data_IF_201021077319
#
_entry.id   IF_201021077319
#
_cell.length_a   1.000
_cell.length_b   1.000
_cell.length_c   1.000
_cell.angle_alpha   90.00
_cell.angle_beta   90.00
_cell.angle_gamma   90.00
#
_symmetry.space_group_name_H-M   'P 1'
#
loop_
_entity.id
_entity.type
_entity.pdbx_description
1 polymer ?
#
# COMPACT_ATOMS: atom_id res chain seq x y z
N UNK A 1 71.53 16.12 24.79
CA UNK A 1 71.75 15.07 23.29
C UNK A 1 70.20 14.27 24.33
N UNK A 2 69.26 14.33 23.73
CA UNK A 2 68.50 13.23 24.44
C UNK A 2 67.76 12.65 23.31
N UNK A 3 67.36 11.12 23.61
CA UNK A 3 67.39 10.18 22.40
C UNK A 3 65.40 10.40 22.04
N UNK A 4 64.91 10.01 21.23
CA UNK A 4 63.53 10.25 20.42
C UNK A 4 63.98 8.72 20.54
N UNK A 5 62.71 8.06 21.20
CA UNK A 5 62.09 6.48 21.26
C UNK A 5 61.12 6.27 19.87
N UNK A 6 61.13 5.81 18.82
CA UNK A 6 60.36 5.58 17.74
C UNK A 6 59.32 4.32 18.66
N UNK A 7 58.10 4.87 18.69
CA UNK A 7 57.23 3.58 19.15
C UNK A 7 56.83 3.32 17.70
N UNK A 8 56.70 1.68 17.55
CA UNK A 8 56.36 1.26 15.99
C UNK A 8 54.67 0.40 16.54
N UNK A 9 53.52 1.01 15.80
CA UNK A 9 52.53 0.65 16.30
C UNK A 9 52.34 -0.64 15.69
N UNK A 10 51.61 -2.10 15.94
CA UNK A 10 51.42 -2.81 14.83
C UNK A 10 50.36 -2.30 13.96
N UNK A 11 49.97 -2.42 12.92
CA UNK A 11 48.28 -2.23 12.24
C UNK A 11 48.21 -3.45 11.83
N UNK A 12 47.02 -3.97 12.76
CA UNK A 12 45.91 -5.33 12.95
C UNK A 12 45.21 -5.14 11.15
N UNK A 13 45.45 -5.62 10.42
CA UNK A 13 44.53 -5.79 8.98
C UNK A 13 43.99 -6.78 9.30
N UNK A 14 42.77 -6.46 9.54
CA UNK A 14 41.03 -7.63 9.87
C UNK A 14 41.12 -7.90 8.27
N UNK A 15 41.55 -8.67 7.88
CA UNK A 15 41.12 -9.91 6.93
C UNK A 15 39.84 -10.05 7.08
N UNK A 16 38.57 -9.70 6.30
CA UNK A 16 37.67 -10.16 6.38
C UNK A 16 37.58 -11.31 5.61
N UNK A 17 37.49 -12.49 6.19
CA UNK A 17 37.53 -13.80 5.08
C UNK A 17 35.71 -14.04 4.83
N UNK A 18 35.90 -13.65 3.58
CA UNK A 18 34.51 -13.99 2.92
C UNK A 18 34.73 -15.59 2.89
N UNK A 19 33.90 -15.92 3.67
CA UNK A 19 33.88 -17.38 3.26
C UNK A 19 33.09 -18.06 2.00
N UNK A 20 33.34 -18.83 1.44
CA UNK A 20 32.55 -18.82 -0.05
C UNK A 20 31.35 -19.79 0.32
N UNK A 21 30.55 -19.01 0.05
CA UNK A 21 29.09 -20.18 0.15
C UNK A 21 29.63 -21.83 -0.36
N UNK A 22 28.79 -22.62 0.22
CA UNK A 22 29.36 -24.00 -0.34
C UNK A 22 28.34 -24.44 -1.89
N UNK A 23 28.71 -25.18 -2.79
CA UNK A 23 28.00 -25.13 -4.17
C UNK A 23 26.24 -25.15 -3.79
N UNK A 24 26.08 -26.28 -2.94
CA UNK A 24 25.32 -26.93 -2.33
C UNK A 24 24.17 -25.60 -1.97
N UNK A 25 24.83 -24.51 -0.75
CA UNK A 25 24.20 -23.59 -0.68
C UNK A 25 23.52 -22.82 -1.80
N UNK A 26 24.74 -22.83 -2.77
CA UNK A 26 24.52 -21.82 -4.24
C UNK A 26 23.02 -22.25 -5.02
N UNK A 27 23.39 -23.70 -5.00
CA UNK A 27 22.04 -24.75 -5.70
C UNK A 27 20.67 -23.83 -4.96
N UNK A 28 20.50 -25.06 -4.02
CA UNK A 28 19.37 -24.55 -2.87
C UNK A 28 18.70 -22.78 -3.59
N UNK A 29 19.45 -21.92 -2.97
CA UNK A 29 19.22 -20.56 -3.64
C UNK A 29 18.84 -20.60 -5.28
N UNK A 30 19.18 -21.27 -5.95
CA UNK A 30 19.17 -21.07 -7.18
C UNK A 30 17.78 -21.50 -7.17
N UNK A 31 17.37 -22.34 -6.75
CA UNK A 31 15.90 -23.40 -6.77
C UNK A 31 14.70 -21.99 -6.32
N UNK A 32 14.99 -21.89 -4.81
CA UNK A 32 14.24 -21.16 -3.98
C UNK A 32 13.41 -19.57 -4.63
N UNK A 33 14.97 -18.83 -5.17
CA UNK A 33 14.72 -17.93 -6.16
C UNK A 33 14.14 -18.01 -7.47
N UNK A 34 14.16 -19.16 -7.87
CA UNK A 34 14.00 -19.32 -9.26
C UNK A 34 12.62 -18.28 -9.33
N UNK A 35 12.30 -17.57 -10.39
CA UNK A 35 11.38 -16.95 -11.14
C UNK A 35 10.91 -15.56 -9.93
N UNK A 36 11.78 -15.61 -8.94
CA UNK A 36 11.96 -14.17 -7.41
C UNK A 36 12.68 -13.45 -7.60
N UNK A 37 13.81 -13.07 -8.78
CA UNK A 37 15.19 -12.90 -8.87
C UNK A 37 14.70 -11.01 -8.70
N UNK A 38 14.93 -10.27 -8.07
CA UNK A 38 14.21 -8.83 -8.06
C UNK A 38 16.18 -7.99 -8.21
N UNK A 39 15.87 -7.45 -8.91
CA UNK A 39 16.95 -6.55 -9.34
C UNK A 39 16.64 -4.82 -8.86
N UNK A 40 17.45 -4.12 -8.02
CA UNK A 40 16.94 -2.83 -7.08
C UNK A 40 17.49 -1.64 -8.43
N UNK A 41 17.08 -1.46 -8.97
CA UNK A 41 17.79 -0.27 -9.66
C UNK A 41 18.34 0.99 -9.55
N UNK A 42 19.52 1.20 -9.48
CA UNK A 42 20.39 2.01 -8.69
C UNK A 42 19.75 4.04 -9.59
N UNK A 43 19.27 4.69 -8.57
CA UNK A 43 18.84 5.78 -9.00
C UNK A 43 19.87 7.08 -8.62
N UNK A 44 19.70 7.85 -9.58
CA UNK A 44 20.14 9.44 -8.54
C UNK A 44 19.46 9.61 -7.19
N UNK A 45 19.85 10.17 -6.40
CA UNK A 45 19.56 10.78 -5.08
C UNK A 45 18.02 11.57 -5.62
N UNK A 46 18.26 12.26 -6.19
CA UNK A 46 17.06 13.48 -7.03
C UNK A 46 15.73 12.89 -7.18
N UNK A 47 15.60 11.23 -7.19
CA UNK A 47 14.65 10.46 -7.97
C UNK A 47 13.95 9.59 -6.35
N UNK A 48 14.83 9.79 -5.10
CA UNK A 48 14.36 9.39 -3.77
C UNK A 48 14.75 10.14 -2.78
N UNK A 49 15.80 9.80 -2.12
CA UNK A 49 16.25 10.25 -1.11
C UNK A 49 16.50 11.53 -0.71
N UNK A 50 16.97 12.27 -2.15
CA UNK A 50 16.79 13.99 -1.93
C UNK A 50 15.36 14.15 -1.48
N UNK A 51 14.62 13.89 -2.18
CA UNK A 51 13.02 13.94 -2.23
C UNK A 51 12.50 14.35 -0.68
N UNK A 52 13.11 13.33 0.37
CA UNK A 52 13.00 13.02 1.51
C UNK A 52 13.63 14.27 2.18
N UNK A 53 14.94 14.84 2.09
CA UNK A 53 15.09 16.42 2.32
C UNK A 53 14.47 17.29 1.96
N UNK A 54 13.80 17.32 0.93
CA UNK A 54 12.41 18.58 0.50
C UNK A 54 11.38 18.30 0.70
N UNK A 55 10.75 17.89 2.18
CA UNK A 55 9.90 16.82 2.57
C UNK A 55 8.78 18.59 3.35
N UNK A 56 9.58 19.41 3.60
CA UNK A 56 9.17 20.51 3.78
C UNK A 56 8.95 21.85 3.33
N UNK A 57 8.97 21.59 1.76
CA UNK A 57 9.19 22.47 1.08
C UNK A 57 7.80 22.63 0.32
N UNK A 58 6.99 22.24 0.82
CA UNK A 58 5.62 22.45 -0.11
C UNK A 58 4.41 23.37 1.17
N UNK A 59 4.48 24.43 0.93
CA UNK A 59 4.22 25.74 2.43
C UNK A 59 1.90 25.16 2.17
N UNK A 60 1.33 25.19 0.70
CA UNK A 60 0.36 24.69 0.50
C UNK A 60 -0.19 23.50 1.47
N UNK A 61 0.81 22.29 2.25
CA UNK A 61 0.12 21.85 3.01
C UNK A 61 -0.35 21.55 4.27
N UNK A 62 -1.23 21.68 4.86
CA UNK A 62 -1.61 21.83 6.24
C UNK A 62 -0.77 21.25 7.35
N UNK A 63 0.22 19.93 7.06
CA UNK A 63 1.10 19.39 7.86
C UNK A 63 2.36 19.30 7.28
N UNK A 64 3.65 19.47 7.92
CA UNK A 64 4.84 19.23 7.68
C UNK A 64 5.26 17.56 7.03
N UNK A 65 5.13 16.91 6.27
CA UNK A 65 5.51 15.70 5.77
C UNK A 65 6.74 15.14 6.72
N UNK A 66 7.72 15.71 6.89
CA UNK A 66 9.21 15.19 6.93
C UNK A 66 9.44 14.40 8.58
N UNK A 67 8.25 14.81 9.38
CA UNK A 67 8.35 13.90 10.80
C UNK A 67 7.73 12.68 10.00
N UNK A 68 7.24 12.47 9.50
CA UNK A 68 6.41 10.65 8.97
C UNK A 68 7.34 9.87 7.90
N UNK A 69 8.59 10.59 7.34
CA UNK A 69 9.52 9.88 7.28
C UNK A 69 10.30 9.02 8.25
N UNK A 70 10.40 9.29 9.31
CA UNK A 70 11.08 8.62 10.41
C UNK A 70 10.66 7.02 10.51
N UNK A 71 11.68 6.04 10.63
CA UNK A 71 11.19 4.73 11.02
C UNK A 71 11.75 4.28 9.67
N UNK A 72 11.77 4.70 8.77
CA UNK A 72 11.85 4.44 7.20
C UNK A 72 10.41 4.53 6.31
N UNK A 73 9.44 5.58 6.82
CA UNK A 73 8.20 5.69 6.23
C UNK A 73 7.18 5.26 7.13
N UNK A 74 7.68 4.64 8.44
CA UNK A 74 6.46 4.15 9.24
C UNK A 74 6.04 5.49 10.08
N UNK A 75 6.72 6.54 10.37
CA UNK A 75 6.19 7.68 10.65
C UNK A 75 6.59 7.51 12.39
N UNK A 76 6.55 8.72 13.07
CA UNK A 76 7.13 8.48 14.93
C UNK A 76 5.86 7.28 15.61
N UNK A 77 6.59 6.58 16.48
CA UNK A 77 5.23 6.41 17.15
C UNK A 77 4.36 6.65 17.96
N UNK A 78 3.18 6.01 17.75
CA UNK A 78 1.98 7.06 18.51
C UNK A 78 2.29 7.30 20.30
N UNK A 79 3.14 6.23 20.69
CA UNK A 79 3.86 6.43 22.20
C UNK A 79 5.52 5.98 21.98
N UNK A 80 5.86 6.20 23.23
CA UNK A 80 7.43 5.78 23.23
C UNK A 80 7.51 4.38 23.46
N UNK A 81 6.44 3.99 24.28
CA UNK A 81 6.71 2.08 24.84
C UNK A 81 5.45 1.46 23.55
N UNK A 82 5.55 2.36 22.51
CA UNK A 82 4.87 1.49 21.72
C UNK A 82 5.43 0.95 20.91
N UNK A 83 5.54 -0.39 20.16
CA UNK A 83 6.60 -1.35 19.74
C UNK A 83 6.05 -1.85 18.37
N UNK A 84 4.38 -1.02 18.14
CA UNK A 84 3.71 -1.68 16.75
C UNK A 84 3.07 -0.95 16.42
N UNK A 85 2.46 -0.07 16.98
CA UNK A 85 1.96 2.06 16.61
C UNK A 85 2.67 2.38 15.96
N UNK A 86 2.26 3.15 14.83
CA UNK A 86 2.62 4.40 14.17
C UNK A 86 2.34 5.77 13.47
N UNK A 87 2.03 6.42 13.70
CA UNK A 87 1.99 7.76 12.94
C UNK A 87 2.23 7.46 11.86
N UNK A 88 1.66 6.64 10.94
CA UNK A 88 1.79 6.27 9.69
C UNK A 88 1.13 7.22 8.58
N UNK A 89 1.60 8.14 7.86
CA UNK A 89 1.43 8.81 6.70
C UNK A 89 1.60 8.03 4.86
N UNK A 90 -0.05 7.97 4.17
CA UNK A 90 -0.14 7.43 3.17
C UNK A 90 0.88 7.69 2.35
N UNK A 91 1.73 9.37 2.16
CA UNK A 91 2.38 9.51 1.37
C UNK A 91 3.81 9.18 1.27
N UNK A 92 4.09 8.23 2.43
CA UNK A 92 5.33 7.53 2.50
C UNK A 92 5.17 6.17 2.46
N UNK A 93 4.80 5.69 1.86
CA UNK A 93 4.25 3.65 1.33
C UNK A 93 5.73 3.73 -0.02
N UNK A 94 6.15 4.62 -0.74
CA UNK A 94 7.28 4.42 -1.33
C UNK A 94 8.55 4.59 -0.94
N UNK A 95 8.98 5.02 0.45
CA UNK A 95 10.29 4.49 1.33
C UNK A 95 9.89 2.99 1.91
N UNK A 96 8.52 3.22 2.41
CA UNK A 96 8.25 2.07 3.10
C UNK A 96 8.74 0.75 2.70
N UNK A 97 7.86 0.71 1.46
CA UNK A 97 8.15 -0.46 0.45
C UNK A 97 9.67 -0.93 -0.10
N UNK A 98 10.51 0.02 -0.58
CA UNK A 98 11.49 0.37 -0.64
C UNK A 98 12.31 -0.05 0.29
N UNK A 99 12.02 0.12 1.46
CA UNK A 99 12.95 -0.48 2.75
C UNK A 99 12.82 -1.58 2.79
N UNK A 100 11.55 -2.14 2.38
CA UNK A 100 11.49 -3.53 2.77
C UNK A 100 11.77 -4.61 1.83
N UNK A 101 11.55 -3.94 0.37
CA UNK A 101 11.99 -4.82 -0.73
C UNK A 101 13.66 -5.11 -0.55
N UNK A 102 14.45 -4.32 0.19
CA UNK A 102 16.07 -4.29 0.45
C UNK A 102 16.03 -5.39 1.45
N UNK A 103 14.99 -5.81 2.12
CA UNK A 103 14.90 -7.34 2.64
C UNK A 103 14.54 -8.49 1.86
N UNK A 104 14.47 -8.27 1.43
CA UNK A 104 13.90 -9.44 -0.43
C UNK A 104 14.69 -10.65 -0.03
N UNK A 105 14.50 -11.93 0.32
CA UNK A 105 15.62 -12.71 0.15
C UNK A 105 16.34 -12.93 -1.47
N UNK A 106 15.26 -12.89 -2.42
CA UNK A 106 15.75 -12.82 -3.66
C UNK A 106 16.10 -12.25 -4.28
N UNK A 107 17.36 -11.44 -3.90
CA UNK A 107 18.34 -9.55 -4.69
C UNK A 107 19.21 -10.21 -5.24
N UNK A 108 19.04 -9.51 -6.57
CA UNK A 108 20.55 -9.83 -7.55
C UNK A 108 20.89 -8.52 -7.74
N UNK A 109 22.14 -8.29 -7.90
CA UNK A 109 23.28 -7.42 -8.71
C UNK A 109 23.05 -6.86 -9.50
N UNK A 110 23.18 -8.69 -10.11
CA UNK A 110 23.10 -8.58 -12.13
C UNK A 110 21.45 -8.06 -12.81
N UNK A 111 21.31 -7.44 -13.12
CA UNK A 111 19.64 -7.22 -13.90
C UNK A 111 19.58 -7.72 -15.07
N UNK A 112 21.24 -8.77 -15.34
CA UNK A 112 20.76 -10.18 -16.43
C UNK A 112 19.80 -11.01 -15.63
N UNK A 113 20.32 -11.08 -14.43
CA UNK A 113 19.70 -12.74 -13.74
C UNK A 113 18.28 -12.25 -13.07
N UNK A 114 17.69 -10.66 -13.25
CA UNK A 114 16.89 -10.83 -12.39
C UNK A 114 15.10 -10.91 -13.17
N UNK A 115 14.16 -11.30 -12.56
CA UNK A 115 12.72 -11.37 -13.19
C UNK A 115 12.11 -10.69 -13.43
N UNK A 116 12.15 -9.36 -11.90
CA UNK A 116 11.73 -8.12 -11.89
C UNK A 116 13.18 -7.42 -11.64
N UNK A 117 12.69 -5.52 -12.00
CA UNK A 117 13.82 -4.62 -11.86
C UNK A 117 12.81 -3.73 -11.50
N UNK A 118 13.55 -3.72 -9.96
CA UNK A 118 12.27 -2.47 -8.91
C UNK A 118 13.10 -0.89 -9.12
N UNK A 119 12.37 -0.16 -9.33
CA UNK A 119 13.04 1.25 -9.66
C UNK A 119 12.48 2.18 -8.25
N UNK A 120 13.34 2.68 -7.23
CA UNK A 120 13.32 3.06 -6.29
C UNK A 120 12.82 4.54 -6.35
N UNK A 121 12.08 5.16 -7.51
CA UNK A 121 11.36 6.44 -7.69
C UNK A 121 10.63 6.49 -6.64
N UNK A 122 10.91 7.98 -5.97
CA UNK A 122 9.59 8.38 -5.45
C UNK A 122 8.49 9.32 -6.13
N UNK A 123 7.39 8.58 -6.98
CA UNK A 123 7.16 9.97 -7.83
C UNK A 123 6.01 10.27 -7.16
N UNK A 124 5.70 10.07 -5.92
CA UNK A 124 3.96 10.56 -5.01
C UNK A 124 4.95 11.86 -4.38
N UNK A 125 6.43 11.84 -4.02
CA UNK A 125 6.88 13.31 -3.55
C UNK A 125 7.48 13.39 -4.82
N UNK A 126 7.72 13.27 -5.91
CA UNK A 126 8.38 13.74 -7.45
C UNK A 126 6.96 14.52 -7.62
N UNK A 127 6.19 14.52 -7.26
CA UNK A 127 4.19 14.74 -7.95
C UNK A 127 3.93 16.50 -7.27
N UNK A 128 4.42 16.47 -5.70
CA UNK A 128 4.00 17.55 -4.91
C UNK A 128 4.48 19.30 -5.39
N UNK A 129 5.53 19.08 -6.11
CA UNK A 129 5.45 20.56 -6.83
C UNK A 129 4.90 20.64 -7.90
N UNK A 130 4.54 19.59 -8.34
CA UNK A 130 3.03 20.23 -9.85
C UNK A 130 1.87 20.39 -9.21
N UNK A 131 1.50 19.40 -7.67
CA UNK A 131 0.41 19.24 -7.30
C UNK A 131 0.29 20.90 -6.44
N UNK A 132 0.97 21.01 -6.06
CA UNK A 132 1.20 22.14 -4.62
C UNK A 132 1.83 23.54 -4.90
N UNK A 133 2.09 23.87 -6.08
CA UNK A 133 3.00 25.23 -6.27
C UNK A 133 2.38 25.44 -7.82
N UNK A 134 1.86 26.76 -7.61
CA UNK A 134 1.07 27.44 -8.58
C UNK A 134 2.00 27.47 -9.69
N UNK A 135 3.18 27.90 -9.97
CA UNK A 135 4.10 28.27 -10.81
C UNK A 135 4.32 26.77 -11.80
N UNK A 136 4.06 25.29 -10.94
CA UNK A 136 4.60 24.18 -11.75
C UNK A 136 3.13 23.70 -12.30
N UNK A 137 2.14 23.96 -12.27
CA UNK A 137 0.80 23.11 -12.30
C UNK A 137 1.07 23.12 -13.82
N UNK A 138 1.28 24.11 -15.00
CA UNK A 138 1.24 24.09 -16.14
C UNK A 138 2.14 22.93 -16.63
N UNK A 139 2.88 22.63 -15.55
CA UNK A 139 4.47 21.79 -15.94
C UNK A 139 4.03 20.31 -15.15
N UNK A 140 2.90 20.14 -14.94
CA UNK A 140 2.68 18.19 -14.38
C UNK A 140 2.57 17.96 -15.38
N UNK A 141 2.61 17.77 -16.51
CA UNK A 141 2.85 16.61 -17.56
C UNK A 141 4.22 16.30 -17.83
N UNK A 142 5.52 17.39 -17.15
CA UNK A 142 6.87 16.99 -17.42
C UNK A 142 7.60 16.10 -16.38
N UNK A 143 6.19 15.62 -14.81
CA UNK A 143 6.44 14.63 -13.97
C UNK A 143 6.98 13.32 -14.56
N UNK A 144 7.91 13.00 -14.08
CA UNK A 144 8.62 11.75 -14.37
C UNK A 144 9.09 11.46 -15.49
N UNK A 145 8.99 12.55 -16.62
CA UNK A 145 10.02 12.40 -17.88
C UNK A 145 11.44 12.53 -17.61
N UNK A 146 12.34 13.04 -16.78
CA UNK A 146 13.80 12.99 -15.97
C UNK A 146 13.78 11.47 -15.76
N UNK A 147 12.76 10.93 -15.24
CA UNK A 147 13.76 9.46 -14.99
C UNK A 147 13.51 8.72 -15.89
N UNK A 148 12.56 8.69 -16.90
CA UNK A 148 12.13 7.98 -17.94
C UNK A 148 13.87 7.83 -18.81
N UNK A 149 14.53 9.40 -19.39
CA UNK A 149 15.42 9.93 -19.72
C UNK A 149 16.57 9.28 -19.18
N UNK A 150 16.50 9.33 -18.19
CA UNK A 150 17.51 8.57 -17.39
C UNK A 150 17.54 6.83 -17.25
N UNK A 151 16.63 6.21 -17.35
CA UNK A 151 16.73 4.71 -17.54
C UNK A 151 17.18 4.86 -19.03
N UNK A 152 16.67 5.58 -20.31
CA UNK A 152 17.18 5.73 -21.55
C UNK A 152 18.78 6.29 -21.70
N UNK A 153 19.42 6.72 -20.71
CA UNK A 153 20.75 7.03 -21.20
C UNK A 153 22.06 6.49 -20.05
N UNK A 154 21.82 6.00 -18.73
CA UNK A 154 21.92 5.32 -18.20
C UNK A 154 21.81 3.68 -17.62
N UNK A 155 22.71 2.86 -18.45
CA UNK A 155 23.02 1.03 -18.66
C UNK A 155 21.29 1.28 -19.76
N UNK A 156 21.52 1.47 -20.90
CA UNK A 156 20.36 1.17 -21.43
C UNK A 156 18.96 -0.13 -21.93
N UNK A 157 20.63 -1.25 -22.11
CA UNK A 157 20.26 -2.38 -22.18
C UNK A 157 19.20 -2.85 -20.94
N UNK A 158 19.11 -2.05 -19.94
CA UNK A 158 18.34 -2.72 -18.83
C UNK A 158 16.90 -3.06 -19.21
N UNK A 159 16.55 -1.64 -19.48
CA UNK A 159 15.39 -1.23 -19.56
C UNK A 159 14.91 -1.64 -21.32
N UNK A 160 15.61 -1.90 -22.54
CA UNK A 160 15.63 -1.82 -23.39
C UNK A 160 15.08 -3.49 -23.89
N UNK A 161 15.78 -4.48 -23.00
CA UNK A 161 15.75 -5.57 -23.03
C UNK A 161 14.52 -6.24 -23.24
N UNK A 162 13.34 -5.78 -22.56
CA UNK A 162 12.12 -6.02 -22.00
C UNK A 162 11.48 -4.68 -22.26
N UNK A 163 11.44 -3.99 -23.10
CA UNK A 163 10.79 -2.23 -22.85
C UNK A 163 10.23 -1.75 -21.73
N UNK A 164 10.43 -1.89 -20.46
CA UNK A 164 10.02 -1.86 -19.64
C UNK A 164 8.75 -2.77 -18.87
N UNK A 165 8.65 -3.75 -19.79
CA UNK A 165 7.74 -4.60 -19.46
C UNK A 165 8.37 -5.61 -17.86
N UNK A 166 9.32 -5.86 -17.17
CA UNK A 166 9.93 -6.36 -16.17
C UNK A 166 10.02 -4.83 -14.76
N UNK A 167 9.91 -4.43 -15.27
CA UNK A 167 9.54 -2.68 -14.86
C UNK A 167 8.79 -2.73 -13.34
N UNK A 168 9.18 -2.25 -12.14
CA UNK A 168 8.09 -1.81 -11.85
C UNK A 168 8.30 -0.59 -10.32
N UNK A 169 7.47 0.11 -9.86
CA UNK A 169 7.17 1.01 -8.90
C UNK A 169 6.33 0.95 -8.22
N UNK A 170 6.26 1.96 -7.16
CA UNK A 170 5.14 2.60 -6.14
C UNK A 170 4.70 4.11 -6.15
N UNK A 171 3.36 3.82 -6.60
CA UNK A 171 2.64 5.38 -5.95
C UNK A 171 2.33 5.37 -4.51
N UNK A 172 2.54 6.15 -3.77
CA UNK A 172 1.51 6.84 -2.58
C UNK A 172 0.87 7.33 -2.91
N UNK A 173 -0.19 6.97 -3.51
CA UNK A 173 -1.16 7.78 -3.89
C UNK A 173 -2.39 6.97 -5.16
N UNK A 174 -3.32 7.67 -4.94
CA UNK A 174 -4.54 7.05 -5.71
C UNK A 174 -3.99 6.85 -7.65
N UNK A 175 -4.49 6.63 -8.37
CA UNK A 175 -3.47 6.22 -9.62
C UNK A 175 -4.62 7.62 -10.37
N UNK A 176 -5.83 7.92 -9.94
CA UNK A 176 -6.26 9.36 -10.71
C UNK A 176 -5.57 10.91 -10.73
N UNK A 177 -4.66 10.57 -9.14
CA UNK A 177 -3.78 11.70 -9.39
C UNK A 177 -2.65 11.78 -10.40
N UNK A 178 -2.44 11.04 -10.74
CA UNK A 178 -1.13 10.64 -12.14
C UNK A 178 -2.07 10.55 -13.56
N UNK A 179 -2.92 10.60 -13.58
CA UNK A 179 -4.09 10.04 -14.78
C UNK A 179 -4.28 11.01 -15.63
N UNK A 180 -4.30 12.81 -14.95
CA UNK A 180 -4.16 13.49 -15.82
C UNK A 180 -3.64 12.92 -17.79
N UNK A 181 -4.47 13.45 -18.60
CA UNK A 181 -4.31 13.71 -20.24
C UNK A 181 -2.72 14.71 -20.34
N UNK A 182 -2.04 14.59 -21.15
CA UNK A 182 -0.84 15.46 -21.32
C UNK A 182 -1.06 16.35 -21.97
N UNK A 183 -2.00 16.71 -22.54
CA UNK A 183 -2.99 17.98 -23.14
C UNK A 183 -4.05 18.32 -22.88
N UNK A 184 -3.95 18.20 -21.58
CA UNK A 184 -5.34 18.98 -20.79
C UNK A 184 -5.45 20.43 -20.97
N UNK A 185 -6.57 20.80 -21.21
CA UNK A 185 -6.61 22.36 -21.29
C UNK A 185 -8.42 22.29 -20.33
N UNK A 186 -8.97 23.20 -19.70
CA UNK A 186 -7.86 23.52 -18.61
C UNK A 186 -6.75 22.20 -17.93
N UNK A 187 -5.90 22.67 -17.46
CA UNK A 187 -4.94 21.86 -16.34
C UNK A 187 -5.66 21.19 -15.39
N UNK A 188 -6.52 20.46 -14.66
CA UNK A 188 -7.25 20.08 -13.53
C UNK A 188 -5.44 19.38 -12.67
N UNK A 189 -6.54 18.86 -11.25
CA UNK A 189 -5.58 18.03 -10.28
C UNK A 189 -5.56 16.65 -11.21
N UNK A 190 -3.84 16.42 -10.57
CA UNK A 190 -2.88 15.80 -11.15
C UNK A 190 -1.87 15.84 -11.86
N UNK A 191 -0.82 14.82 -12.13
CA UNK A 191 -0.06 14.95 -13.11
C UNK A 191 -0.50 13.92 -14.19
N UNK A 192 0.76 13.65 -15.34
CA UNK A 192 0.46 12.93 -16.40
C UNK A 192 0.81 11.55 -16.67
N UNK A 193 1.76 10.87 -15.24
CA UNK A 193 2.39 9.82 -15.45
C UNK A 193 2.16 8.85 -15.86
N UNK A 194 0.74 8.21 -15.40
CA UNK A 194 -0.02 7.16 -15.89
C UNK A 194 -0.45 7.47 -17.22
N UNK A 195 -0.72 8.83 -17.61
CA UNK A 195 -1.10 8.83 -19.13
C UNK A 195 -0.04 9.02 -20.01
N UNK A 196 1.22 8.99 -19.85
CA UNK A 196 2.18 8.88 -20.94
C UNK A 196 2.61 7.47 -21.33
N UNK A 197 3.08 7.24 -22.49
CA UNK A 197 3.21 6.35 -23.32
C UNK A 197 4.34 5.67 -23.04
N UNK A 198 5.68 6.38 -22.59
CA UNK A 198 6.70 5.64 -21.86
C UNK A 198 6.68 5.48 -20.62
N UNK A 199 5.08 5.20 -20.36
CA UNK A 199 5.32 4.57 -18.93
C UNK A 199 4.24 3.30 -18.67
N UNK A 200 3.35 3.15 -19.99
CA UNK A 200 2.80 2.31 -20.20
C UNK A 200 3.02 0.55 -19.85
N UNK A 201 4.33 0.49 -20.05
CA UNK A 201 4.76 -1.11 -20.15
C UNK A 201 5.20 -1.08 -18.55
N UNK A 202 5.67 -0.55 -17.52
CA UNK A 202 5.39 -0.58 -17.03
C UNK A 202 4.92 -1.20 -15.57
N UNK A 203 4.75 -1.96 -14.49
CA UNK A 203 3.55 -2.53 -13.64
C UNK A 203 4.44 -1.37 -12.53
N UNK A 204 3.41 -0.61 -11.70
CA UNK A 204 2.99 0.88 -11.12
C UNK A 204 2.12 -0.42 -9.30
N UNK A 205 2.65 -0.54 -8.73
CA UNK A 205 1.97 -0.94 -7.52
C UNK A 205 1.34 1.10 -6.96
N UNK A 206 -0.16 1.33 -7.12
CA UNK A 206 -0.85 2.29 -6.05
C UNK A 206 -1.69 2.07 -5.32
N UNK A 207 -1.80 3.57 -4.39
CA UNK A 207 -2.87 2.93 -3.16
C UNK A 207 -4.73 2.74 -3.89
N UNK A 208 -5.03 3.20 -5.30
CA UNK A 208 -5.96 2.82 -5.92
C UNK A 208 -5.55 2.77 -7.51
N UNK A 209 -6.41 1.76 -8.42
CA UNK A 209 -6.48 1.90 -9.82
C UNK A 209 -7.28 2.22 -10.28
N UNK A 210 -7.07 2.58 -11.37
CA UNK A 210 -8.11 2.76 -12.54
C UNK A 210 -9.46 1.68 -12.67
N UNK A 211 -10.24 1.75 -13.01
CA UNK A 211 -11.29 0.42 -13.43
C UNK A 211 -10.79 -0.49 -14.11
N UNK A 212 -10.01 0.12 -15.42
CA UNK A 212 -9.82 -1.08 -16.41
C UNK A 212 -8.40 -1.36 -16.43
N UNK A 213 -8.09 -3.07 -16.71
CA UNK A 213 -6.62 -3.26 -16.62
C UNK A 213 -5.50 -2.70 -16.97
N UNK A 214 -4.99 -1.82 -16.72
CA UNK A 214 -3.76 -0.50 -16.88
C UNK A 214 -2.56 -1.23 -16.63
N UNK A 215 -1.34 -0.23 -16.20
CA UNK A 215 -0.43 -0.74 -15.81
C UNK A 215 -0.50 -0.50 -14.31
N UNK A 216 -1.14 -0.13 -13.94
CA UNK A 216 -1.08 -0.26 -12.32
C UNK A 216 -1.83 -1.20 -11.57
N UNK A 217 -2.12 -1.89 -10.52
CA UNK A 217 -2.84 -2.25 -9.59
C UNK A 217 -2.67 -1.79 -7.82
N UNK A 218 -4.20 -2.26 -7.41
CA UNK A 218 -4.12 -0.71 -6.12
C UNK A 218 -3.34 -2.38 -5.11
N UNK A 219 -2.73 -1.55 -4.03
CA UNK A 219 -2.41 -2.21 -2.75
C UNK A 219 -2.95 -1.40 -1.65
N UNK A 220 -3.02 -2.07 -0.29
CA UNK A 220 -3.82 -1.83 0.79
C UNK A 220 -3.10 -0.35 1.19
N UNK A 221 -4.00 0.35 1.52
CA UNK A 221 -3.30 1.97 2.04
C UNK A 221 -2.64 1.59 3.44
N UNK A 222 -1.41 1.81 3.77
CA UNK A 222 -0.75 1.52 5.28
C UNK A 222 -1.61 1.88 6.44
N UNK A 223 -2.06 0.69 6.80
CA UNK A 223 -2.23 0.68 8.00
C UNK A 223 -1.35 1.26 9.30
N UNK A 224 -1.76 1.74 10.61
CA UNK A 224 -0.84 2.16 11.68
C UNK A 224 -0.20 1.05 12.63
N UNK A 225 -0.69 -0.16 11.85
CA UNK A 225 0.39 -0.96 13.13
C UNK A 225 1.18 -1.95 12.08
N UNK A 226 2.32 -1.94 12.71
CA UNK A 226 3.96 -2.36 12.00
C UNK A 226 4.11 -3.61 13.04
N UNK A 227 3.94 -4.45 13.35
CA UNK A 227 4.17 -5.60 14.22
C UNK A 227 5.91 -6.14 13.58
N UNK A 228 6.64 -6.09 14.72
CA UNK A 228 8.35 -6.80 14.27
C UNK A 228 8.39 -7.76 14.54
N UNK A 229 7.40 -8.47 14.93
CA UNK A 229 7.58 -9.71 15.99
C UNK A 229 6.47 -10.48 15.51
N UNK A 230 6.32 -12.23 15.25
CA UNK A 230 4.80 -12.85 15.32
C UNK A 230 3.83 -13.14 16.80
N UNK A 231 4.89 -12.54 17.51
CA UNK A 231 3.86 -12.74 19.28
C UNK A 231 2.88 -11.29 19.54
N UNK A 232 3.74 -10.42 18.33
CA UNK A 232 2.80 -9.01 18.65
C UNK A 232 1.88 -9.11 17.62
N UNK A 233 1.93 -9.55 16.59
CA UNK A 233 0.56 -10.30 15.80
C UNK A 233 -0.14 -10.67 16.20
N UNK A 234 0.18 -11.87 16.71
CA UNK A 234 -0.52 -12.97 17.59
C UNK A 234 -1.52 -12.01 18.59
N UNK A 235 -0.97 -11.45 19.27
CA UNK A 235 -1.67 -10.81 20.92
C UNK A 235 -2.50 -9.38 20.22
N UNK A 236 -2.48 -8.84 18.91
CA UNK A 236 -3.15 -8.29 18.51
C UNK A 236 -4.24 -8.94 17.64
N UNK A 237 -4.43 -9.96 16.94
CA UNK A 237 -5.36 -10.47 16.93
C UNK A 237 -6.17 -10.96 17.75
N UNK A 238 -5.37 -11.78 18.77
CA UNK A 238 -6.35 -12.23 20.03
C UNK A 238 -6.93 -11.05 20.65
N UNK A 239 -6.15 -9.95 20.76
CA UNK A 239 -7.45 -8.74 21.08
C UNK A 239 -8.18 -8.18 20.52
N UNK A 240 -8.51 -8.20 19.20
CA UNK A 240 -9.28 -8.17 18.04
C UNK A 240 -10.27 -9.22 17.91
N UNK A 241 -10.06 -10.83 18.02
CA UNK A 241 -10.88 -11.58 18.37
C UNK A 241 -11.62 -11.43 19.61
N UNK A 242 -11.23 -11.31 20.65
CA UNK A 242 -12.23 -10.95 22.16
C UNK A 242 -12.75 -9.78 22.37
N UNK A 243 -12.70 -8.67 21.78
CA UNK A 243 -13.42 -7.89 21.75
C UNK A 243 -14.67 -7.64 21.92
N UNK A 244 -15.36 -7.20 22.99
CA UNK A 244 -16.54 -6.90 22.58
C UNK A 244 -17.32 -6.36 22.36
N UNK A 245 -18.24 -6.49 21.36
CA UNK A 245 -18.80 -5.19 20.01
C UNK A 245 -19.79 -5.05 20.65
N UNK A 246 -20.84 -4.13 21.39
CA UNK A 246 -21.58 -3.29 21.56
C UNK A 246 -22.36 -2.35 20.79
N UNK A 247 -21.55 -1.91 19.86
CA UNK A 247 -21.84 -0.97 18.70
C UNK A 247 -22.28 -2.18 17.32
N UNK A 248 -23.40 -1.36 16.70
CA UNK A 248 -23.81 -2.35 15.06
C UNK A 248 -22.79 -2.28 14.52
N UNK A 249 -22.69 -0.72 14.22
CA UNK A 249 -22.18 -0.52 12.80
C UNK A 249 -21.49 1.27 13.36
N UNK A 250 -20.33 1.54 12.44
CA UNK A 250 -20.00 2.77 12.87
C UNK A 250 -18.90 3.62 11.65
N UNK A 251 -19.62 4.69 11.85
CA UNK A 251 -18.56 4.90 10.76
C UNK A 251 -17.42 6.57 11.00
N UNK A 252 -16.62 6.03 10.60
CA UNK A 252 -15.25 6.88 11.66
C UNK A 252 -14.81 7.63 9.89
N UNK A 253 -15.65 9.13 9.76
CA UNK A 253 -15.06 10.25 8.64
C UNK A 253 -15.51 11.32 8.69
N UNK A 254 -15.10 12.58 7.96
CA UNK A 254 -15.95 13.31 6.97
C UNK A 254 -16.89 13.63 6.35
N UNK A 255 -16.61 15.28 6.02
CA UNK A 255 -17.30 15.48 4.69
C UNK A 255 -18.87 15.23 4.95
N UNK A 256 -19.49 15.37 3.88
CA UNK A 256 -21.01 14.97 3.86
C UNK A 256 -22.00 16.05 3.86
N UNK A 257 -21.61 17.55 3.52
CA UNK A 257 -22.06 18.40 2.97
C UNK A 257 -22.57 18.76 1.78
N UNK A 258 -23.16 19.22 1.44
CA UNK A 258 -23.70 19.59 -0.12
C UNK A 258 -25.00 19.01 -0.37
N UNK A 259 -25.74 18.82 -1.23
CA UNK A 259 -26.86 17.76 -2.35
C UNK A 259 -27.02 16.22 -1.42
N UNK A 260 -27.89 15.32 -1.74
CA UNK A 260 -27.77 14.30 -1.72
C UNK A 260 -26.75 13.70 -1.98
N UNK A 261 -26.03 12.82 -0.61
CA UNK A 261 -25.10 11.84 -0.94
C UNK A 261 -24.99 10.86 0.38
N UNK A 262 -23.98 9.75 0.32
CA UNK A 262 -23.71 8.47 1.01
C UNK A 262 -23.21 9.06 2.39
N UNK A 263 -22.48 9.89 2.43
CA UNK A 263 -21.55 10.27 3.45
C UNK A 263 -22.92 11.08 4.42
N UNK A 264 -23.99 11.87 3.75
CA UNK A 264 -24.78 12.69 4.24
C UNK A 264 -25.75 11.66 5.03
N UNK A 265 -26.34 10.91 4.04
CA UNK A 265 -27.02 9.68 4.55
C UNK A 265 -26.99 8.65 5.99
N UNK A 266 -25.78 8.57 5.54
CA UNK A 266 -25.27 7.53 6.54
C UNK A 266 -25.18 8.27 8.02
N UNK A 267 -25.15 9.96 7.90
CA UNK A 267 -24.61 11.18 9.23
C UNK A 267 -26.17 11.18 9.85
N UNK A 268 -26.82 11.06 8.83
CA UNK A 268 -28.32 11.35 9.26
C UNK A 268 -29.05 10.17 10.17
N UNK A 269 -28.51 9.28 9.16
CA UNK A 269 -29.45 7.95 10.18
C UNK A 269 -28.60 7.45 11.61
N UNK A 270 -27.19 7.72 11.45
CA UNK A 270 -26.41 7.96 12.74
C UNK A 270 -26.82 8.33 14.12
N UNK A 271 -26.98 10.02 13.46
CA UNK A 271 -27.66 11.26 14.85
C UNK A 271 -28.76 10.28 14.89
N UNK A 272 -30.09 9.68 14.13
CA UNK A 272 -30.78 9.01 14.74
C UNK A 272 -31.38 8.14 15.87
N UNK A 273 -30.29 7.11 15.36
CA UNK A 273 -29.82 5.53 15.78
C UNK A 273 -28.55 5.64 16.70
N UNK A 274 -27.93 6.32 17.38
CA UNK A 274 -27.12 6.53 18.25
C UNK A 274 -27.05 5.20 19.36
N UNK A 275 -28.27 4.74 19.49
CA UNK A 275 -28.37 3.38 20.20
C UNK A 275 -27.51 1.96 19.23
N UNK A 276 -27.90 2.29 18.15
CA UNK A 276 -26.78 1.43 16.92
C UNK A 276 -25.33 1.52 16.34
N UNK A 277 -25.43 2.68 15.80
CA UNK A 277 -24.56 3.66 14.79
C UNK A 277 -23.62 4.51 16.02
N UNK A 278 -22.42 4.66 16.16
CA UNK A 278 -21.35 5.46 16.39
C UNK A 278 -20.53 6.34 15.75
N UNK A 279 -20.79 7.11 15.75
CA UNK A 279 -20.07 8.56 14.56
C UNK A 279 -18.71 8.94 15.12
N UNK A 280 -17.70 8.72 14.42
CA UNK A 280 -16.22 9.26 14.49
C UNK A 280 -16.11 10.28 14.02
N UNK A 281 -15.62 11.54 14.36
CA UNK A 281 -15.39 12.68 13.50
C UNK A 281 -14.29 12.62 12.75
N UNK A 282 -13.83 12.53 11.88
CA UNK A 282 -12.57 13.25 11.06
C UNK A 282 -12.45 13.96 10.48
N UNK A 283 -13.30 15.03 10.64
CA UNK A 283 -13.47 16.26 9.70
C UNK A 283 -11.54 16.99 10.38
N UNK A 284 -11.34 17.41 9.25
CA UNK A 284 -10.18 18.64 9.63
C UNK A 284 -8.90 18.08 10.39
N UNK A 285 -8.60 16.25 9.38
CA UNK A 285 -7.59 15.57 9.56
C UNK A 285 -7.48 14.82 10.93
N UNK A 286 -8.19 15.13 12.08
CA UNK A 286 -7.79 14.59 13.43
C UNK A 286 -7.92 13.40 13.82
N UNK A 287 -7.90 12.52 12.70
CA UNK A 287 -7.93 11.12 12.28
C UNK A 287 -6.27 10.40 11.86
N UNK A 288 -6.30 11.34 11.14
CA UNK A 288 -4.73 11.67 9.87
C UNK A 288 -3.73 9.74 10.27
N UNK A 289 -3.53 10.66 11.59
CA UNK A 289 -1.76 10.18 12.12
C UNK A 289 -2.22 9.61 13.88
N UNK A 290 -3.36 9.93 14.00
CA UNK A 290 -3.69 9.13 15.42
C UNK A 290 -4.61 7.85 15.73
N UNK A 291 -4.12 6.94 15.34
CA UNK A 291 -4.99 5.41 15.13
C UNK A 291 -5.92 5.05 16.53
N UNK A 292 -5.41 5.52 17.62
CA UNK A 292 -6.94 5.82 19.02
C UNK A 292 -8.14 5.87 18.65
N UNK A 293 -7.81 7.18 17.71
CA UNK A 293 -9.08 7.65 17.66
C UNK A 293 -10.12 6.70 16.99
N UNK A 294 -9.84 6.05 15.99
CA UNK A 294 -10.44 5.27 14.90
C UNK A 294 -10.26 3.69 15.29
N UNK A 295 -9.62 3.29 15.63
CA UNK A 295 -9.17 2.03 16.51
C UNK A 295 -10.13 1.49 17.31
N UNK A 296 -9.63 2.05 18.29
CA UNK A 296 -10.68 2.02 19.36
C UNK A 296 -12.48 1.72 19.46
N UNK A 297 -12.60 2.46 19.30
CA UNK A 297 -14.44 2.15 18.55
C UNK A 297 -14.30 1.42 17.02
N UNK A 298 -13.64 1.07 16.31
CA UNK A 298 -13.42 0.01 15.42
C UNK A 298 -13.76 -1.46 15.94
N UNK A 299 -12.77 -1.26 17.26
CA UNK A 299 -12.75 -2.93 18.49
C UNK A 299 -13.72 -2.94 19.06
N UNK A 300 -15.01 -2.13 18.98
CA UNK A 300 -16.28 -2.41 19.51
C UNK A 300 -17.57 -2.22 18.62
N UNK A 301 -17.13 -2.40 17.73
CA UNK A 301 -18.77 -2.24 16.55
C UNK A 301 -18.22 -3.60 15.44
N UNK A 302 -19.62 -3.97 15.20
CA UNK A 302 -20.04 -4.99 14.34
C UNK A 302 -19.20 -4.63 12.62
N UNK A 303 -20.00 -3.77 12.48
CA UNK A 303 -19.78 -3.05 10.57
C UNK A 303 -18.98 -2.23 10.87
N UNK A 304 -18.30 -1.27 10.07
CA UNK A 304 -17.31 -0.52 9.98
C UNK A 304 -17.77 -0.10 7.74
N UNK A 305 -18.74 1.31 8.21
CA UNK A 305 -18.81 1.89 6.80
C UNK A 305 -18.12 2.69 5.98
N UNK A 306 -17.85 1.99 4.54
CA UNK A 306 -16.53 2.86 4.29
C UNK A 306 -17.39 3.44 2.92
N UNK A 307 -18.23 4.41 2.94
CA UNK A 307 -18.72 5.33 1.96
C UNK A 307 -17.38 5.81 1.01
N UNK A 308 -17.18 6.34 -0.06
CA UNK A 308 -16.39 6.60 -0.78
C UNK A 308 -16.34 8.12 -0.93
N UNK A 309 -15.35 8.73 -1.21
CA UNK A 309 -15.62 10.67 -1.11
C UNK A 309 -14.53 11.21 -2.38
N UNK A 310 -13.44 11.30 -1.49
CA UNK A 310 -12.36 12.47 -3.63
C UNK A 310 -12.32 11.18 -4.07
N UNK A 311 -11.45 9.91 -2.87
CA UNK A 311 -11.50 8.51 -4.00
C UNK A 311 -12.70 7.61 -3.44
N UNK A 312 -12.47 6.60 -4.05
CA UNK A 312 -13.37 5.73 -4.01
C UNK A 312 -12.91 4.63 -2.61
N UNK A 313 -11.68 4.45 -2.25
CA UNK A 313 -11.52 3.75 -1.12
C UNK A 313 -11.26 4.25 -0.27
N UNK A 314 -10.92 3.70 1.12
CA UNK A 314 -10.58 4.70 2.41
C UNK A 314 -9.57 3.64 3.03
N UNK A 315 -8.51 4.01 3.75
CA UNK A 315 -7.75 3.45 4.21
C UNK A 315 -7.92 3.08 5.49
N UNK A 316 -9.59 3.35 6.25
CA UNK A 316 -10.23 2.68 7.44
C UNK A 316 -10.59 1.55 6.74
N UNK A 317 -11.14 1.23 5.38
CA UNK A 317 -11.57 -0.14 5.01
C UNK A 317 -10.26 -1.39 5.83
N UNK A 318 -8.81 -1.16 5.94
CA UNK A 318 -7.31 -1.82 6.24
C UNK A 318 -7.46 -2.07 7.56
N UNK A 319 -7.99 -0.72 8.10
CA UNK A 319 -7.99 -0.68 10.06
C UNK A 319 -9.37 -1.21 10.17
N UNK A 320 -10.41 -0.81 9.65
CA UNK A 320 -11.30 -1.64 10.02
C UNK A 320 -11.11 -3.41 9.95
N UNK A 321 -10.56 -3.93 8.97
CA UNK A 321 -9.93 -5.39 8.85
C UNK A 321 -8.89 -5.72 10.46
N UNK A 322 -7.93 -4.91 10.31
CA UNK A 322 -6.98 -5.03 11.93
C UNK A 322 -7.93 -5.02 12.78
N UNK A 323 -8.53 -4.54 12.77
CA UNK A 323 -9.51 -3.97 14.16
C UNK A 323 -10.52 -5.22 13.98
N UNK A 324 -11.04 -6.19 12.99
CA UNK A 324 -11.97 -7.24 12.92
C UNK A 324 -13.66 -6.41 12.52
N UNK A 325 -13.62 -5.47 12.00
CA UNK A 325 -14.80 -4.40 11.98
C UNK A 325 -15.11 -4.97 10.51
N UNK A 326 -16.36 -5.39 10.64
CA UNK A 326 -16.72 -5.66 8.87
C UNK A 326 -16.96 -4.59 7.91
N UNK A 327 -16.24 -4.79 7.25
CA UNK A 327 -16.29 -3.63 6.03
C UNK A 327 -17.89 -3.57 5.69
N UNK A 328 -18.50 -2.11 5.28
CA UNK A 328 -19.38 -2.36 4.41
C UNK A 328 -19.66 -1.57 3.21
N UNK A 329 -19.38 -1.66 2.00
CA UNK A 329 -19.13 -0.97 0.87
C UNK A 329 -20.31 -0.80 0.43
N UNK A 330 -20.03 0.48 -0.79
CA UNK A 330 -21.23 1.01 -0.95
C UNK A 330 -21.49 1.28 -2.68
N UNK A 331 -19.89 0.85 -3.19
CA UNK A 331 -19.52 1.06 -4.21
C UNK A 331 -18.23 -0.14 -4.71
N UNK A 332 -18.58 -0.69 -5.78
CA UNK A 332 -17.57 -1.92 -5.73
C UNK A 332 -16.05 -1.82 -6.26
N UNK A 333 -15.63 -0.54 -6.63
CA UNK A 333 -14.63 0.12 -6.95
C UNK A 333 -14.11 0.45 -5.83
N UNK A 334 -14.93 0.76 -4.69
CA UNK A 334 -14.35 0.85 -3.38
C UNK A 334 -13.32 -0.45 -2.51
N UNK A 335 -13.18 -1.23 -2.86
CA UNK A 335 -12.90 -2.67 -2.80
C UNK A 335 -12.45 -3.73 -4.01
N UNK A 336 -13.68 -3.96 -3.77
CA UNK A 336 -14.26 -5.56 -4.68
C UNK A 336 -12.93 -5.93 -5.97
N UNK A 337 -13.34 -4.93 -6.88
CA UNK A 337 -12.60 -4.48 -8.06
C UNK A 337 -11.49 -3.83 -8.24
N UNK A 338 -10.66 -3.82 -6.88
CA UNK A 338 -8.99 -3.26 -6.98
C UNK A 338 -8.54 -4.06 -6.17
N UNK A 339 -8.76 -4.73 -5.44
CA UNK A 339 -7.46 -5.46 -4.33
C UNK A 339 -7.36 -6.67 -4.27
N UNK A 340 -7.94 -7.57 -5.48
CA UNK A 340 -7.32 -8.69 -5.78
C UNK A 340 -6.48 -9.51 -5.21
N UNK A 341 -5.18 -8.95 -5.33
CA UNK A 341 -4.38 -9.84 -4.65
C UNK A 341 -3.98 -9.69 -3.28
N UNK A 342 -4.55 -8.68 -2.70
CA UNK A 342 -4.87 -8.84 -0.90
C UNK A 342 -6.14 -9.24 -0.11
N UNK A 343 -6.78 -8.99 -0.90
CA UNK A 343 -8.55 -9.31 -0.67
C UNK A 343 -9.27 -10.36 -1.98
N UNK A 344 -9.48 -11.49 -1.60
CA UNK A 344 -10.08 -12.49 -3.12
C UNK A 344 -11.30 -12.12 -3.86
N UNK A 345 -11.52 -11.87 -4.66
CA UNK A 345 -12.63 -11.25 -5.14
C UNK A 345 -13.71 -11.62 -5.36
N UNK A 346 -13.83 -12.91 -5.30
CA UNK A 346 -14.94 -14.32 -5.26
C UNK A 346 -14.95 -14.53 -3.68
N UNK A 347 -14.29 -13.96 -2.57
CA UNK A 347 -15.26 -14.33 -1.14
C UNK A 347 -15.77 -12.85 -0.35
N UNK A 348 -15.90 -11.84 -1.42
CA UNK A 348 -16.08 -10.29 -0.56
C UNK A 348 -17.23 -10.76 0.22
N UNK A 349 -18.17 -11.41 -0.17
CA UNK A 349 -19.56 -11.74 0.49
C UNK A 349 -19.18 -12.53 2.04
N UNK A 350 -17.93 -13.14 1.95
CA UNK A 350 -17.72 -14.13 3.39
C UNK A 350 -17.37 -12.96 4.83
N UNK A 351 -16.64 -11.83 3.87
CA UNK A 351 -16.13 -10.83 4.61
C UNK A 351 -16.31 -9.72 5.12
N UNK A 352 -17.55 -9.29 3.69
CA UNK A 352 -17.81 -7.75 3.62
C UNK A 352 -19.42 -7.67 3.68
N UNK A 353 -19.89 -6.60 3.84
CA UNK A 353 -21.30 -6.34 3.24
C UNK A 353 -21.54 -5.49 2.11
N UNK A 354 -22.39 -5.83 1.40
CA UNK A 354 -21.85 -4.70 -0.29
C UNK A 354 -23.82 -3.70 -0.22
N UNK A 355 -23.55 -2.43 0.30
CA UNK A 355 -25.25 -2.45 0.15
C UNK A 355 -25.01 -1.04 -1.07
N UNK A 356 -25.93 -0.99 -2.16
CA UNK A 356 -25.73 0.03 -3.29
C UNK A 356 -26.14 1.20 -2.77
N UNK A 357 -25.58 2.62 -3.36
CA UNK A 357 -25.39 3.68 -2.53
C UNK A 357 -26.75 4.02 -2.87
N UNK A 358 -26.94 4.02 -3.99
CA UNK A 358 -28.22 4.86 -4.43
C UNK A 358 -29.33 4.45 -3.96
N UNK A 359 -29.87 2.82 -3.11
CA UNK A 359 -30.81 2.53 -2.69
C UNK A 359 -30.40 3.59 -1.28
N UNK A 360 -29.85 3.97 -0.51
CA UNK A 360 -29.10 4.14 0.37
C UNK A 360 -30.14 5.99 0.24
N UNK A 361 -29.56 6.69 -0.97
CA UNK A 361 -29.46 7.75 -1.06
C UNK A 361 -31.26 8.08 -1.50
N UNK A 362 -31.09 7.22 -2.31
CA UNK A 362 -32.34 7.49 -3.33
C UNK A 362 -33.83 6.28 -2.67
N UNK A 363 -33.45 5.24 -2.69
CA UNK A 363 -34.35 4.12 -2.77
C UNK A 363 -34.47 4.22 -1.03
N UNK A 364 -34.57 4.71 -0.13
CA UNK A 364 -34.70 4.66 1.64
C UNK A 364 -34.50 3.59 2.15
N UNK A 365 -33.33 2.69 1.64
CA UNK A 365 -32.69 1.64 2.37
C UNK A 365 -32.33 2.22 3.79
N UNK A 366 -32.78 1.96 4.85
CA UNK A 366 -31.99 1.87 5.78
C UNK A 366 -30.57 1.52 6.26
N UNK A 367 -29.14 1.83 7.13
CA UNK A 367 -28.75 0.65 6.48
C UNK A 367 -28.80 -0.10 8.04
N UNK A 368 -29.19 0.38 9.10
CA UNK A 368 -29.35 -0.09 10.30
C UNK A 368 -30.40 -1.56 10.13
N UNK A 369 -31.15 -1.18 9.43
CA UNK A 369 -32.15 -2.45 9.15
C UNK A 369 -31.49 -4.10 8.07
N UNK A 370 -30.72 -3.34 7.22
CA UNK A 370 -30.18 -4.24 6.26
C UNK A 370 -28.74 -5.16 7.29
N UNK A 371 -28.31 -4.48 8.13
CA UNK A 371 -27.15 -5.16 9.19
C UNK A 371 -27.91 -5.78 10.16
N UNK A 372 -28.58 -5.00 10.94
CA UNK A 372 -29.31 -6.04 11.93
C UNK A 372 -30.13 -7.17 11.57
N UNK A 373 -30.25 -7.24 10.47
CA UNK A 373 -31.11 -8.18 9.92
C UNK A 373 -29.71 -9.36 9.37
N UNK A 374 -29.01 -8.98 9.33
CA UNK A 374 -27.78 -10.52 9.48
C UNK A 374 -27.66 -11.82 10.62
N UNK A 375 -27.99 -12.76 10.38
CA UNK A 375 -27.55 -13.15 11.86
C UNK A 375 -26.38 -13.73 12.20
N UNK A 376 -26.57 -13.42 13.62
CA UNK A 376 -25.53 -13.09 14.55
C UNK A 376 -24.15 -14.18 14.56
N UNK A 377 -25.05 -15.40 13.65
CA UNK A 377 -23.98 -16.68 13.66
C UNK A 377 -22.66 -16.04 12.32
N UNK A 378 -23.44 -15.61 11.31
CA UNK A 378 -23.04 -14.73 10.31
C UNK A 378 -21.94 -13.99 10.11
N UNK A 379 -22.42 -12.93 10.90
CA UNK A 379 -21.45 -12.14 11.50
C UNK A 379 -20.19 -12.36 12.48
N UNK A 380 -20.29 -13.63 13.35
CA UNK A 380 -18.89 -13.96 13.55
C UNK A 380 -18.21 -14.62 12.73
N UNK A 381 -19.07 -15.57 11.89
CA UNK A 381 -18.14 -16.22 10.94
C UNK A 381 -17.52 -14.94 10.04
N UNK A 382 -18.38 -13.93 9.52
CA UNK A 382 -17.52 -12.71 8.32
C UNK A 382 -16.55 -12.33 9.24
N UNK A 383 -16.66 -11.74 10.82
CA UNK A 383 -15.58 -11.64 11.38
C UNK A 383 -13.98 -12.60 11.84
N UNK A 384 -14.39 -13.71 11.65
CA UNK A 384 -13.25 -14.80 11.48
C UNK A 384 -12.72 -14.47 10.42
N UNK A 385 -13.47 -14.34 9.36
CA UNK A 385 -12.71 -14.42 7.96
C UNK A 385 -11.69 -12.80 7.91
N UNK A 386 -12.38 -11.74 8.43
CA UNK A 386 -12.22 -10.42 8.60
C UNK A 386 -10.17 -10.40 9.23
N UNK A 387 -10.35 -11.00 10.09
CA UNK A 387 -9.11 -11.53 11.13
C UNK A 387 -7.93 -12.65 10.25
N UNK A 388 -8.81 -13.45 9.68
CA UNK A 388 -7.39 -14.11 8.94
C UNK A 388 -6.81 -13.39 7.54
N UNK A 389 -8.04 -12.12 7.36
CA UNK A 389 -7.29 -11.90 6.06
C UNK A 389 -6.71 -9.93 6.66
N UNK A 390 -6.29 -10.04 7.92
CA UNK A 390 -5.65 -8.66 8.46
C UNK A 390 -4.30 -9.10 8.53
N UNK A 391 -3.58 -10.06 8.13
CA UNK A 391 -1.95 -10.06 7.88
C UNK A 391 -1.75 -9.58 6.39
N UNK A 392 -2.69 -10.06 5.71
CA UNK A 392 -2.49 -9.52 4.31
C UNK A 392 -2.42 -7.88 3.96
N UNK A 393 -3.34 -7.23 4.88
CA UNK A 393 -3.36 -5.76 4.39
C UNK A 393 -2.86 -5.35 5.20
N UNK A 394 -1.74 -5.77 6.84
CA UNK A 394 -0.58 -5.15 7.21
C UNK A 394 0.53 -4.61 6.64
N UNK A 395 1.37 -4.00 7.10
CA UNK A 395 2.80 -3.81 6.73
C UNK A 395 3.56 -4.27 7.75
N UNK A 396 4.38 -4.97 7.66
CA UNK A 396 5.06 -5.74 8.84
C UNK A 396 6.24 -4.43 9.26
N UNK A 397 7.00 -4.70 10.17
CA UNK A 397 8.21 -3.28 10.26
C UNK A 397 9.21 -4.14 9.78
N UNK A 398 10.27 -2.86 8.93
CA UNK A 398 11.58 -3.76 8.57
C UNK A 398 12.16 -3.97 9.48
N UNK A 399 12.92 -5.26 9.32
CA UNK A 399 14.13 -6.17 10.33
C UNK A 399 12.77 -7.07 11.58
N UNK A 400 11.99 -7.57 10.91
CA UNK A 400 10.89 -8.56 11.45
C UNK A 400 11.68 -9.71 11.83
N UNK A 401 11.24 -10.32 12.84
CA UNK A 401 11.66 -11.55 13.60
C UNK A 401 11.52 -12.57 12.14
N UNK A 402 12.10 -13.52 11.89
CA UNK A 402 11.80 -14.91 11.43
C UNK A 402 10.51 -15.78 11.61
N UNK A 403 9.87 -15.53 12.29
CA UNK A 403 8.57 -15.95 12.42
C UNK A 403 7.67 -15.60 11.55
N UNK A 404 7.88 -13.63 11.99
CA UNK A 404 6.71 -12.56 10.86
C UNK A 404 7.42 -13.07 9.57
N UNK A 405 8.39 -13.16 9.26
CA UNK A 405 8.75 -13.13 7.81
C UNK A 405 7.94 -14.63 6.89
N UNK A 406 7.57 -15.33 7.64
CA UNK A 406 6.77 -16.48 7.08
C UNK A 406 5.31 -16.44 7.01
N UNK A 407 4.78 -15.05 7.89
CA UNK A 407 3.60 -14.49 7.08
C UNK A 407 3.48 -13.49 6.46
N UNK A 408 3.05 -13.91 5.10
CA UNK A 408 3.08 -12.67 4.40
C UNK A 408 2.12 -11.52 4.58
N UNK A 409 2.68 -10.32 4.42
CA UNK A 409 1.92 -9.37 4.81
C UNK A 409 2.03 -8.71 2.89
N UNK A 410 1.36 -7.03 3.26
CA UNK A 410 0.98 -6.52 2.26
C UNK A 410 2.21 -6.40 0.98
N UNK A 411 2.96 -6.13 1.55
CA UNK A 411 4.11 -6.34 1.07
C UNK A 411 4.41 -7.42 -0.08
N UNK A 412 4.76 -8.33 0.65
CA UNK A 412 4.96 -9.84 0.45
C UNK A 412 3.90 -10.18 -0.65
N UNK A 413 2.55 -9.70 -0.47
CA UNK A 413 1.66 -10.52 -1.48
C UNK A 413 2.01 -9.44 -2.83
N UNK A 414 1.86 -8.31 -2.52
CA UNK A 414 2.38 -7.04 -3.56
C UNK A 414 3.52 -7.51 -4.67
N UNK A 415 4.26 -8.20 -4.21
CA UNK A 415 5.60 -8.09 -4.86
C UNK A 415 5.58 -9.60 -5.53
N UNK A 416 4.45 -10.72 -4.93
CA UNK A 416 4.12 -11.70 -5.68
C UNK A 416 3.67 -11.95 -6.70
N UNK A 417 2.54 -10.53 -6.55
CA UNK A 417 1.66 -10.35 -7.83
C UNK A 417 2.42 -9.56 -8.83
N UNK A 418 3.04 -8.84 -8.47
CA UNK A 418 3.97 -8.08 -9.62
C UNK A 418 5.05 -9.34 -10.26
N UNK A 419 5.53 -10.11 -9.88
CA UNK A 419 6.18 -11.22 -10.50
C UNK A 419 5.41 -11.94 -11.11
N UNK A 420 3.92 -12.33 -10.57
CA UNK A 420 3.29 -13.08 -11.59
C UNK A 420 2.74 -12.24 -12.53
N UNK A 421 2.27 -11.61 -12.66
CA UNK A 421 2.35 -9.90 -13.57
C UNK A 421 3.36 -9.81 -14.79
N UNK A 422 4.23 -9.63 -14.10
CA UNK A 422 5.59 -9.42 -15.18
C UNK A 422 6.23 -10.99 -16.08
N UNK A 423 6.33 -12.02 -14.97
CA UNK A 423 6.06 -13.25 -16.09
C UNK A 423 4.89 -13.57 -16.85
N UNK A 424 3.60 -13.40 -16.81
CA UNK A 424 2.58 -12.85 -18.17
C UNK A 424 2.80 -12.19 -18.71
N UNK A 425 3.50 -10.99 -18.67
CA UNK A 425 3.90 -9.89 -19.96
C UNK A 425 5.19 -10.11 -20.66
N UNK A 426 6.23 -11.09 -19.88
CA UNK A 426 7.34 -11.34 -20.75
C UNK A 426 7.15 -12.69 -21.41
N UNK A 427 6.45 -13.34 -21.30
CA UNK A 427 6.50 -14.56 -22.28
C UNK A 427 6.32 -14.51 -23.13
N UNK A 428 7.06 -15.42 -23.98
CA UNK A 428 6.66 -16.06 -25.52
C UNK A 428 5.29 -16.56 -25.90
N UNK A 429 4.90 -15.71 -26.40
CA UNK A 429 3.47 -16.32 -27.39
C UNK A 429 3.86 -17.70 -27.42
N UNK A 430 2.65 -18.51 -27.00
CA UNK A 430 3.24 -20.22 -27.40
C UNK A 430 3.63 -21.00 -26.16
N UNK A 431 4.62 -20.69 -25.10
CA UNK A 431 4.83 -21.49 -23.72
C UNK A 431 3.86 -22.11 -23.59
N UNK A 432 3.59 -24.15 -23.04
CA UNK A 432 2.74 -24.13 -22.74
C UNK A 432 3.27 -24.06 -20.99
N UNK A 433 2.79 -24.28 -20.31
CA UNK A 433 2.84 -24.73 -18.67
C UNK A 433 1.76 -25.85 -18.04
N UNK A 434 1.88 -26.94 -17.59
CA UNK A 434 1.22 -27.49 -17.04
C UNK A 434 0.26 -26.41 -15.72
N UNK A 435 -0.90 -26.25 -16.26
CA UNK A 435 -1.97 -25.40 -15.64
C UNK A 435 -2.38 -26.80 -14.91
N UNK A 436 -2.06 -26.49 -13.16
CA UNK A 436 -3.10 -26.97 -11.90
C UNK A 436 -4.28 -26.24 -12.24
N UNK A 437 -5.21 -26.61 -12.53
CA UNK A 437 -6.20 -26.13 -12.73
C UNK A 437 -6.30 -25.90 -11.00
N UNK A 438 -6.78 -24.29 -11.67
CA UNK A 438 -8.05 -23.94 -10.09
C UNK A 438 -8.12 -22.32 -10.58
N UNK A 439 -7.39 -21.91 -11.73
CA UNK A 439 -7.21 -20.18 -12.52
C UNK A 439 -7.91 -19.46 -13.72
N UNK A 440 -8.35 -20.58 -14.21
CA UNK A 440 -8.78 -19.91 -15.65
C UNK A 440 -10.36 -20.21 -16.07
N UNK A 441 -11.17 -20.23 -15.23
CA UNK A 441 -12.76 -19.89 -15.77
C UNK A 441 -13.11 -18.39 -15.06
N UNK A 442 -12.82 -17.31 -15.27
CA UNK A 442 -13.46 -15.99 -14.84
C UNK A 442 -13.08 -14.63 -15.96
N UNK A 443 -12.52 -14.60 -16.72
CA UNK A 443 -12.21 -13.52 -17.44
C UNK A 443 -13.53 -13.83 -19.06
N UNK A 444 -14.32 -13.80 -19.12
CA UNK A 444 -15.10 -13.97 -20.04
C UNK A 444 -16.65 -14.15 -19.57
N UNK A 445 -17.75 -13.00 -19.24
CA UNK A 445 -18.67 -13.39 -18.44
C UNK A 445 -19.07 -11.87 -18.43
#
# INVERSE_FOLDING_TARGET
>A
MAAWVLSHIPILLCLILIIPQSEETRSIRRTECHGRWIHIRSLPPRFNTELLESCNAFPLMDEPLCPYAANHGLGPRTHNRSRSWYRTDPRLLEPLIHRRLLEHPCLTPDPLLADAIYLPYYASLDALPFLYSPPLFNSSALHALPLHHHLLSNQPHVYSRRHGHDHFLVLAGPAWDFSQAPDADPVLWGTSFLSRSEFFNLTVLALESRPSPWQEHAIPHPTSFHPATLARLDAWLARARRSRRNTLMLFAGGGGGGGANIRGSIRAECENRTDLCQMVDCSDGVCSHDPIRFMRPMLRSSFCLQPPGDTPTRRSTFDGILAGCIPVFFEEISARKQYGWHLPEDQYEDFSVYIPKEDVVFGGVRITEVLAAIPEADVRTMRERVLELAPGVMYRRHGSSAGLRSIKDAVDLAIDGVLRRIRRKVRPLGSPELITVDDEEDAAG
#
